data_IF_613776127919
#
_entry.id   IF_613776127919
#
_cell.length_a   1.000
_cell.length_b   1.000
_cell.length_c   1.000
_cell.angle_alpha   90.00
_cell.angle_beta   90.00
_cell.angle_gamma   90.00
#
_symmetry.space_group_name_H-M   'P 1'
#
loop_
_entity.id
_entity.type
_entity.pdbx_description
1 polymer ?
#
# COMPACT_ATOMS: atom_id res chain seq x y z
N UNK A 1 27.77 19.21 -17.08
CA UNK A 1 28.37 19.44 -15.59
C UNK A 1 26.62 20.08 -14.71
N UNK A 2 25.71 18.99 -14.25
CA UNK A 2 25.54 18.13 -13.47
C UNK A 2 24.59 17.94 -13.20
N UNK A 3 23.99 16.57 -13.13
CA UNK A 3 22.85 15.82 -12.87
C UNK A 3 22.12 16.12 -11.38
N UNK A 4 20.75 16.25 -11.41
CA UNK A 4 20.09 16.64 -10.30
C UNK A 4 18.42 16.54 -10.49
N UNK A 5 17.45 15.82 -10.20
CA UNK A 5 17.25 14.75 -10.10
C UNK A 5 15.74 13.97 -10.21
N UNK A 6 15.78 13.00 -10.74
CA UNK A 6 14.44 12.41 -11.10
C UNK A 6 13.79 12.23 -10.15
N UNK A 7 12.18 12.92 -9.90
CA UNK A 7 12.04 12.54 -8.83
C UNK A 7 11.37 11.24 -8.86
N UNK A 8 11.80 10.34 -8.21
CA UNK A 8 11.19 9.38 -8.35
C UNK A 8 9.94 8.95 -8.16
N UNK A 9 9.30 8.78 -9.09
CA UNK A 9 7.65 8.88 -9.72
C UNK A 9 7.70 7.53 -8.82
N UNK A 10 6.56 7.26 -7.95
CA UNK A 10 6.08 6.70 -7.09
C UNK A 10 5.70 5.11 -8.08
N UNK A 11 6.44 4.21 -7.77
CA UNK A 11 5.63 2.96 -9.30
C UNK A 11 4.31 2.48 -8.40
N UNK A 12 3.37 2.97 -8.53
CA UNK A 12 1.86 2.20 -7.64
C UNK A 12 1.41 0.85 -9.07
N UNK A 13 1.86 0.79 -10.10
CA UNK A 13 1.50 -0.57 -10.74
C UNK A 13 2.31 -1.82 -10.08
N UNK A 14 3.01 -1.97 -9.64
CA UNK A 14 4.07 -2.89 -9.47
C UNK A 14 3.63 -3.31 -7.92
N UNK A 15 2.86 -2.35 -7.04
CA UNK A 15 2.92 -2.74 -5.56
C UNK A 15 1.67 -3.07 -5.31
N UNK A 16 1.82 -4.45 -4.24
CA UNK A 16 0.38 -5.37 -4.06
C UNK A 16 -0.71 -4.35 -3.53
N UNK A 17 -1.90 -5.14 -4.02
CA UNK A 17 -3.70 -4.33 -3.65
C UNK A 17 -4.33 -5.21 -3.61
N UNK A 18 -4.15 -6.75 -3.73
CA UNK A 18 -5.05 -7.63 -3.70
C UNK A 18 -4.63 -9.13 -3.35
N UNK A 19 -4.84 -9.67 -2.85
CA UNK A 19 -4.04 -11.59 -2.68
C UNK A 19 -5.12 -12.13 -3.35
N UNK A 20 -4.39 -13.98 -4.01
CA UNK A 20 -5.67 -14.29 -4.86
C UNK A 20 -5.46 -15.97 -3.90
N UNK A 21 -6.52 -16.88 -4.35
CA UNK A 21 -7.03 -17.90 -3.39
C UNK A 21 -5.59 -18.40 -2.86
N UNK A 22 -4.27 -18.49 -3.37
CA UNK A 22 -3.31 -19.57 -2.81
C UNK A 22 -2.36 -18.59 -1.87
N UNK A 23 -3.19 -16.93 -1.48
CA UNK A 23 -2.24 -16.59 -0.89
C UNK A 23 -0.83 -15.65 -1.22
N UNK A 24 -1.02 -15.58 -2.73
CA UNK A 24 -0.27 -14.99 -3.15
C UNK A 24 -0.73 -13.12 -3.10
N UNK A 25 0.45 -12.42 -2.89
CA UNK A 25 0.14 -10.88 -3.27
C UNK A 25 -0.44 -10.33 -4.57
N UNK A 26 -1.22 -10.04 -5.23
CA UNK A 26 -1.83 -9.53 -6.67
C UNK A 26 -1.32 -8.10 -6.60
N UNK A 27 -0.18 -7.35 -7.73
CA UNK A 27 -0.03 -5.97 -8.15
C UNK A 27 -0.99 -5.27 -9.00
N UNK A 28 -1.42 -4.07 -8.36
CA UNK A 28 -1.95 -3.40 -9.37
C UNK A 28 -2.29 -3.78 -10.79
N UNK A 29 -1.34 -3.59 -11.50
CA UNK A 29 -1.31 -4.16 -12.58
C UNK A 29 -1.68 -5.64 -13.01
N UNK A 30 -1.64 -6.63 -12.24
CA UNK A 30 -2.05 -8.01 -12.57
C UNK A 30 -3.68 -7.73 -11.84
N UNK A 31 -4.34 -7.03 -11.10
CA UNK A 31 -5.31 -6.82 -10.77
C UNK A 31 -6.55 -5.84 -11.88
N UNK A 32 -5.62 -5.39 -12.89
CA UNK A 32 -6.26 -4.68 -14.29
C UNK A 32 -6.24 -5.20 -15.18
N UNK A 33 -5.04 -5.69 -15.17
CA UNK A 33 -5.04 -6.49 -16.96
C UNK A 33 -5.29 -7.88 -16.98
N UNK A 34 -5.68 -8.40 -15.57
CA UNK A 34 -6.15 -9.61 -15.39
C UNK A 34 -7.06 -9.57 -14.70
N UNK A 35 -7.89 -11.36 -15.07
CA UNK A 35 -9.62 -11.49 -14.34
C UNK A 35 -9.36 -12.60 -13.00
N UNK A 36 -8.18 -12.29 -12.15
CA UNK A 36 -7.81 -13.51 -11.72
C UNK A 36 -9.04 -13.71 -10.50
N UNK A 37 -9.65 -14.90 -9.54
CA UNK A 37 -10.34 -14.92 -8.37
C UNK A 37 -9.68 -14.54 -7.62
N UNK A 38 -9.67 -13.25 -6.85
CA UNK A 38 -9.40 -12.64 -6.15
C UNK A 38 -9.47 -12.48 -4.84
N UNK A 39 -8.81 -12.10 -3.40
CA UNK A 39 -9.54 -11.47 -2.77
C UNK A 39 -9.23 -9.67 -1.88
N UNK A 40 -10.41 -9.07 -2.57
CA UNK A 40 -10.07 -7.52 -2.00
C UNK A 40 -9.97 -7.39 -0.83
N UNK A 41 -9.27 -6.00 -0.62
CA UNK A 41 -8.79 -5.74 0.51
C UNK A 41 -9.59 -6.13 2.10
N UNK A 42 -11.21 -5.39 1.75
CA UNK A 42 -12.46 -5.84 2.46
C UNK A 42 -12.39 -7.23 2.54
N UNK A 43 -12.24 -8.26 2.20
CA UNK A 43 -12.19 -9.87 1.88
C UNK A 43 -10.74 -10.05 2.52
N UNK A 44 -9.58 -9.83 2.72
CA UNK A 44 -8.70 -10.32 3.49
C UNK A 44 -9.00 -10.26 4.77
N UNK A 45 -8.62 -10.98 5.96
CA UNK A 45 -7.89 -11.43 6.86
C UNK A 45 -7.48 -9.73 7.78
N UNK A 46 -7.57 -9.34 8.81
CA UNK A 46 -7.34 -8.21 9.75
C UNK A 46 -5.69 -8.50 9.40
N UNK A 47 -5.37 -10.03 10.09
CA UNK A 47 -3.59 -10.23 9.57
C UNK A 47 -3.11 -10.05 7.70
N UNK A 48 -4.10 -10.63 7.30
CA UNK A 48 -3.78 -10.49 5.66
C UNK A 48 -3.80 -8.60 5.12
N UNK A 49 -4.72 -8.01 5.80
CA UNK A 49 -4.51 -6.65 5.91
C UNK A 49 -3.59 -6.09 6.20
N UNK A 50 -2.91 -6.70 6.82
CA UNK A 50 -1.85 -5.67 8.18
C UNK A 50 -0.47 -5.91 7.27
N UNK A 51 -0.30 -7.35 6.69
CA UNK A 51 1.07 -7.49 5.91
C UNK A 51 0.79 -7.11 4.60
N UNK A 52 -0.29 -7.07 4.18
CA UNK A 52 -0.56 -6.23 2.63
C UNK A 52 -0.09 -5.00 3.00
N UNK A 53 -0.23 -4.31 3.77
CA UNK A 53 -0.49 -2.54 4.12
C UNK A 53 1.66 -2.62 4.55
N UNK A 54 2.00 -3.30 4.97
CA UNK A 54 3.77 -4.25 5.60
C UNK A 54 4.39 -3.53 4.15
N UNK A 55 4.03 -4.70 3.23
CA UNK A 55 4.10 -4.65 2.26
C UNK A 55 4.66 -3.51 1.03
N UNK A 56 3.71 -3.13 1.24
CA UNK A 56 3.27 -1.59 0.89
C UNK A 56 4.40 -0.59 1.08
N UNK A 57 4.05 -0.18 2.17
CA UNK A 57 5.12 0.26 3.16
C UNK A 57 6.46 0.14 2.96
N UNK A 58 7.24 -1.01 2.45
CA UNK A 58 8.54 -1.59 2.66
C UNK A 58 8.71 -1.36 1.15
N UNK A 59 7.91 -1.70 0.30
CA UNK A 59 8.40 -0.93 -1.14
C UNK A 59 8.25 0.52 -1.57
N UNK A 60 7.73 1.66 -0.52
CA UNK A 60 7.82 3.06 -0.59
C UNK A 60 9.44 3.28 -0.68
N UNK A 61 9.82 4.35 -1.29
CA UNK A 61 11.53 4.37 -1.40
C UNK A 61 11.49 5.59 -0.66
N UNK A 62 10.69 6.41 -0.45
CA UNK A 62 10.93 7.29 0.68
C UNK A 62 9.35 7.49 1.62
N UNK A 63 8.92 7.24 3.16
CA UNK A 63 8.29 7.07 3.91
C UNK A 63 8.88 8.28 5.03
N UNK A 64 8.30 8.99 4.92
CA UNK A 64 8.20 10.32 6.17
C UNK A 64 6.71 10.43 6.23
N UNK A 65 5.73 10.13 7.03
CA UNK A 65 4.45 10.40 7.27
C UNK A 65 4.64 11.26 9.25
N UNK A 66 3.89 12.67 8.63
CA UNK A 66 4.17 13.11 9.93
C UNK A 66 2.31 13.08 10.93
N UNK A 67 2.54 12.60 11.86
CA UNK A 67 1.37 12.37 12.40
C UNK A 67 1.28 13.57 13.75
N UNK A 68 0.50 14.66 13.39
CA UNK A 68 -0.07 15.78 14.45
C UNK A 68 -0.32 14.93 15.99
N UNK A 69 0.84 15.44 17.55
CA UNK A 69 1.07 15.38 18.13
C UNK A 69 2.19 14.18 18.33
N UNK A 70 2.13 13.69 17.09
CA UNK A 70 3.20 11.98 17.40
C UNK A 70 4.84 12.48 16.45
N UNK A 71 4.73 13.43 15.72
CA UNK A 71 5.76 13.70 15.03
C UNK A 71 5.94 12.98 13.96
N UNK A 72 7.18 12.77 13.23
CA UNK A 72 7.91 12.19 12.36
C UNK A 72 7.77 10.57 12.45
N UNK A 73 6.62 9.63 11.48
CA UNK A 73 7.09 7.90 11.74
C UNK A 73 7.71 7.58 10.65
N UNK A 74 8.89 7.30 10.86
CA UNK A 74 9.66 6.86 10.52
C UNK A 74 8.93 5.40 9.71
N UNK A 75 9.78 4.76 8.71
CA UNK A 75 9.14 3.52 8.10
C UNK A 75 9.28 2.51 9.05
N UNK A 76 10.38 2.01 10.18
CA UNK A 76 10.50 1.00 11.22
C UNK A 76 9.55 1.11 11.72
N UNK A 77 8.89 2.38 12.73
CA UNK A 77 8.18 2.63 13.19
C UNK A 77 6.66 1.69 12.69
N UNK A 78 6.51 2.80 11.35
CA UNK A 78 5.21 2.22 11.07
C UNK A 78 4.50 1.51 10.28
N UNK A 79 5.64 0.50 10.54
CA UNK A 79 5.80 -0.73 10.15
C UNK A 79 5.39 -1.96 11.93
N UNK A 80 5.79 -1.36 12.82
CA UNK A 80 5.81 -2.05 14.35
C UNK A 80 4.47 -1.45 14.37
N UNK A 81 3.48 -0.40 13.93
CA UNK A 81 2.74 0.38 14.57
C UNK A 81 1.46 -0.55 13.82
N UNK A 82 1.43 -0.82 13.04
CA UNK A 82 0.75 -1.65 11.30
C UNK A 82 0.73 -3.08 12.36
N UNK A 83 2.11 -3.63 12.46
CA UNK A 83 1.45 -5.12 12.52
C UNK A 83 1.40 -5.72 13.81
N UNK A 84 1.57 -3.98 14.95
CA UNK A 84 0.34 -4.68 16.37
C UNK A 84 -0.46 -4.09 16.31
N UNK A 85 -1.36 -3.43 15.49
CA UNK A 85 -2.24 -2.70 14.99
C UNK A 85 -3.12 -1.93 16.26
N UNK A 86 -2.27 -0.90 16.69
CA UNK A 86 -2.48 0.19 17.10
C UNK A 86 -3.11 1.11 16.74
N UNK A 87 -3.62 2.14 17.63
CA UNK A 87 -4.44 2.69 17.27
C UNK A 87 -3.49 3.89 15.69
N UNK A 88 -2.50 4.20 16.01
CA UNK A 88 -1.37 3.99 14.25
C UNK A 88 -1.81 3.41 13.47
N UNK A 89 -1.59 2.43 13.69
CA UNK A 89 -1.58 1.14 12.51
C UNK A 89 -2.98 0.75 12.08
N UNK A 90 -3.78 0.97 12.86
CA UNK A 90 -4.72 0.73 12.29
C UNK A 90 -5.65 2.33 11.60
N UNK A 91 -4.90 3.32 11.90
CA UNK A 91 -5.34 4.28 10.88
C UNK A 91 -4.91 4.45 9.50
N UNK A 92 -3.23 3.63 9.82
CA UNK A 92 -2.51 3.73 9.02
C UNK A 92 -2.67 2.59 7.27
N UNK A 93 -3.70 1.25 8.31
CA UNK A 93 -4.34 0.57 7.17
C UNK A 93 -5.35 0.97 6.81
N UNK A 94 -6.52 1.92 7.10
CA UNK A 94 -7.35 2.93 6.76
C UNK A 94 -7.09 3.63 5.72
N UNK A 95 -6.47 3.98 5.66
CA UNK A 95 -4.98 4.91 4.76
C UNK A 95 -4.92 4.63 3.43
N UNK A 96 -4.48 3.13 3.70
CA UNK A 96 -4.25 2.37 2.20
C UNK A 96 -5.18 1.55 1.84
N UNK A 97 -6.14 1.75 2.40
CA UNK A 97 -7.42 0.90 1.92
C UNK A 97 -8.05 2.04 1.47
N UNK A 98 -8.03 3.44 1.46
CA UNK A 98 -8.90 4.22 0.74
C UNK A 98 -7.65 4.44 -0.24
N UNK A 99 -6.59 4.31 -0.29
CA UNK A 99 -5.91 4.86 -1.44
C UNK A 99 -5.57 3.41 -2.66
N UNK A 100 -5.60 2.21 -1.87
CA UNK A 100 -5.65 0.98 -2.89
C UNK A 100 -6.90 1.56 -3.90
N UNK A 101 -8.51 1.50 -3.27
CA UNK A 101 -9.49 1.83 -3.81
C UNK A 101 -9.34 3.06 -4.92
N UNK A 102 -8.63 4.08 -4.22
CA UNK A 102 -8.35 5.26 -5.48
C UNK A 102 -7.67 5.00 -6.73
N UNK A 103 -6.15 4.45 -6.76
CA UNK A 103 -5.67 3.43 -7.57
C UNK A 103 -6.57 2.67 -8.46
N UNK A 104 -7.20 1.80 -7.89
CA UNK A 104 -8.21 0.70 -8.57
C UNK A 104 -8.72 1.31 -9.39
N UNK A 105 -9.97 2.77 -9.41
CA UNK A 105 -10.38 2.93 -9.81
C UNK A 105 -9.96 3.99 -10.65
N UNK A 106 -8.45 4.85 -10.66
CA UNK A 106 -8.22 5.52 -11.65
C UNK A 106 -7.29 4.70 -12.77
N UNK A 107 -6.94 3.29 -12.12
CA UNK A 107 -5.97 2.67 -12.96
C UNK A 107 -7.39 2.01 -14.31
N UNK A 108 -8.24 2.07 -13.89
CA UNK A 108 -9.50 1.57 -15.06
C UNK A 108 -9.89 2.56 -15.78
N UNK A 109 -9.84 3.85 -14.89
CA UNK A 109 -10.20 4.65 -15.97
C UNK A 109 -9.19 5.25 -16.82
N UNK A 110 -7.82 4.41 -16.80
CA UNK A 110 -6.55 4.99 -17.68
C UNK A 110 -6.30 6.02 -16.97
N UNK A 111 -6.57 6.57 -15.99
CA UNK A 111 -5.68 7.87 -15.48
C UNK A 111 -4.86 8.05 -14.01
N UNK A 112 -4.18 7.11 -14.09
CA UNK A 112 -3.18 6.51 -13.21
C UNK A 112 -1.77 7.22 -13.69
#
# INVERSE_FOLDING_TARGET
MTTKATETQEDHWSRPVAMDPDGQWLSLREVVEEEPARLSFIQLSPEQQSELVVERIRQRPKFDVGILGIGILDRKRAINEVRTRTSIGRTLIEIEHRMIRMLLERARQGNL
#
